data_IF_832661609241
#
_entry.id   IF_832661609241
#
_cell.length_a   1.000
_cell.length_b   1.000
_cell.length_c   1.000
_cell.angle_alpha   90.00
_cell.angle_beta   90.00
_cell.angle_gamma   90.00
#
_symmetry.space_group_name_H-M   'P 1'
#
loop_
_entity.id
_entity.type
_entity.pdbx_description
1 polymer ?
#
# COMPACT_ATOMS: atom_id res chain seq x y z
N UNK A 1 -13.51 -5.08 -20.98
CA UNK A 1 -14.04 -6.18 -20.02
C UNK A 1 -13.23 -6.17 -18.75
N UNK A 2 -13.36 -5.43 -17.73
CA UNK A 2 -12.87 -5.16 -16.60
C UNK A 2 -12.70 -6.58 -16.39
N UNK A 3 -11.45 -6.93 -15.83
CA UNK A 3 -11.35 -8.22 -14.78
C UNK A 3 -11.41 -7.77 -13.31
N UNK A 4 -12.78 -8.16 -12.64
CA UNK A 4 -12.89 -7.73 -11.23
C UNK A 4 -11.91 -8.64 -10.76
N UNK A 5 -10.88 -7.88 -10.66
CA UNK A 5 -9.97 -8.37 -9.52
C UNK A 5 -10.55 -8.69 -8.09
N UNK A 6 -10.95 -10.01 -7.23
CA UNK A 6 -11.20 -9.97 -6.13
C UNK A 6 -10.49 -9.31 -5.16
N UNK A 7 -10.61 -9.28 -4.21
CA UNK A 7 -9.96 -8.50 -3.17
C UNK A 7 -9.95 -9.67 -2.29
N UNK A 8 -9.10 -10.23 -1.58
CA UNK A 8 -8.86 -10.79 -0.07
C UNK A 8 -9.44 -9.81 0.89
N UNK A 9 -9.86 -10.41 2.34
CA UNK A 9 -9.92 -9.76 3.27
C UNK A 9 -8.52 -8.76 3.97
N UNK A 10 -7.58 -9.19 3.59
CA UNK A 10 -6.14 -8.66 3.91
C UNK A 10 -5.83 -7.32 3.10
N UNK A 11 -6.13 -7.45 1.57
CA UNK A 11 -6.22 -6.53 0.66
C UNK A 11 -6.91 -4.95 1.47
N UNK A 12 -8.60 -5.72 1.75
CA UNK A 12 -9.25 -4.96 2.40
C UNK A 12 -8.89 -3.74 3.70
N UNK A 13 -8.52 -4.70 4.46
CA UNK A 13 -7.64 -3.88 6.04
C UNK A 13 -6.62 -3.27 5.02
N UNK A 14 -5.90 -3.63 4.61
CA UNK A 14 -4.90 -2.72 3.58
C UNK A 14 -5.35 -1.32 3.37
N UNK A 15 -6.67 -1.15 2.58
CA UNK A 15 -7.24 -0.17 1.99
C UNK A 15 -7.94 0.65 3.35
N UNK A 16 -8.52 -0.22 4.43
CA UNK A 16 -9.02 0.41 5.52
C UNK A 16 -8.10 1.21 6.18
N UNK A 17 -6.98 0.85 6.30
CA UNK A 17 -5.60 1.70 6.71
C UNK A 17 -5.50 3.04 6.09
N UNK A 18 -5.18 2.83 4.94
CA UNK A 18 -4.91 4.25 4.31
C UNK A 18 -5.94 4.79 4.26
N UNK A 19 -7.78 4.35 4.09
CA UNK A 19 -8.31 5.51 4.43
C UNK A 19 -8.82 6.19 5.70
N UNK A 20 -8.48 5.38 6.86
CA UNK A 20 -8.27 5.70 8.17
C UNK A 20 -7.01 7.16 8.06
N UNK A 21 -6.18 6.61 7.57
CA UNK A 21 -4.91 7.93 7.78
C UNK A 21 -5.12 8.94 7.00
N UNK A 22 -5.77 8.77 5.97
CA UNK A 22 -6.45 10.06 5.36
C UNK A 22 -7.35 10.83 5.97
N UNK A 23 -8.62 10.04 6.34
CA UNK A 23 -9.42 10.78 7.31
C UNK A 23 -8.90 11.35 8.15
N UNK A 24 -8.17 10.52 9.28
CA UNK A 24 -7.60 11.48 10.24
C UNK A 24 -6.99 12.72 9.60
N UNK A 25 -5.96 12.78 8.90
CA UNK A 25 -4.95 13.53 8.16
C UNK A 25 -6.07 14.80 7.64
N UNK A 26 -7.60 14.64 6.89
CA UNK A 26 -7.90 15.31 6.52
C UNK A 26 -8.87 15.92 7.54
N UNK A 27 -9.11 15.52 8.78
CA UNK A 27 -10.34 15.58 9.78
C UNK A 27 -11.52 15.48 9.23
N UNK A 28 -11.73 14.51 8.54
CA UNK A 28 -12.85 14.34 7.61
C UNK A 28 -13.14 12.68 8.34
N UNK A 29 -15.15 12.49 8.92
CA UNK A 29 -15.30 11.38 8.81
C UNK A 29 -15.90 10.36 8.26
N UNK A 30 -15.74 9.11 8.22
CA UNK A 30 -15.77 8.27 7.07
C UNK A 30 -16.77 8.04 6.31
N UNK A 31 -17.72 8.93 6.93
CA UNK A 31 -19.41 8.56 6.34
C UNK A 31 -19.09 9.87 4.97
N UNK A 32 -18.53 11.07 5.68
CA UNK A 32 -18.33 11.77 4.66
C UNK A 32 -18.12 11.66 3.25
N UNK A 33 -19.19 12.28 2.37
CA UNK A 33 -19.23 12.37 0.84
C UNK A 33 -17.28 12.38 -0.07
N UNK A 34 -16.80 13.24 0.88
CA UNK A 34 -14.91 12.99 0.15
C UNK A 34 -14.20 12.05 0.60
N UNK A 35 -14.63 11.27 2.04
CA UNK A 35 -14.10 9.73 2.24
C UNK A 35 -14.52 8.65 1.85
N UNK A 36 -15.75 8.67 1.43
CA UNK A 36 -16.39 8.14 0.15
C UNK A 36 -15.83 7.79 -1.35
N UNK A 37 -15.71 9.03 -1.80
CA UNK A 37 -15.23 8.84 -2.91
C UNK A 37 -13.91 8.49 -3.08
N UNK A 38 -13.04 9.15 -1.72
CA UNK A 38 -11.60 8.55 -2.28
C UNK A 38 -11.25 7.05 -1.41
N UNK A 39 -12.71 6.69 -0.30
CA UNK A 39 -12.57 5.06 -0.52
C UNK A 39 -12.54 4.51 -1.57
N UNK A 40 -13.51 4.36 -2.62
CA UNK A 40 -13.83 4.31 -4.07
C UNK A 40 -12.63 4.01 -4.73
N UNK A 41 -11.85 5.47 -4.67
CA UNK A 41 -10.55 5.58 -5.32
C UNK A 41 -9.36 5.02 -5.32
N UNK A 42 -9.53 4.26 -3.79
CA UNK A 42 -8.63 3.68 -3.45
C UNK A 42 -8.40 2.14 -3.61
N UNK A 43 -9.62 1.69 -3.75
CA UNK A 43 -10.61 0.40 -4.24
C UNK A 43 -9.91 -0.44 -5.33
N UNK A 44 -9.89 0.89 -6.66
CA UNK A 44 -9.80 1.30 -7.75
C UNK A 44 -8.61 0.69 -7.55
N UNK A 45 -7.80 1.92 -7.40
CA UNK A 45 -6.15 2.03 -7.69
C UNK A 45 -5.69 0.81 -7.39
N UNK A 46 -6.32 -0.05 -6.02
CA UNK A 46 -5.58 -1.06 -5.13
C UNK A 46 -5.94 -2.49 -5.97
N UNK A 47 -7.14 -2.27 -6.69
CA UNK A 47 -7.44 -3.68 -7.62
C UNK A 47 -6.52 -3.16 -8.86
N UNK A 48 -6.50 -2.02 -9.49
CA UNK A 48 -5.93 -2.52 -10.83
C UNK A 48 -4.24 -2.40 -10.53
N UNK A 49 -3.62 -2.37 -9.38
CA UNK A 49 -2.03 -2.32 -9.06
C UNK A 49 -2.00 -3.20 -8.69
N UNK A 50 -1.86 -4.49 -9.17
CA UNK A 50 -1.60 -6.01 -9.04
C UNK A 50 -0.14 -5.87 -8.37
N UNK A 51 1.11 -5.03 -9.19
CA UNK A 51 2.54 -5.24 -8.43
C UNK A 51 2.31 -4.75 -7.25
N UNK A 52 1.67 -3.62 -6.73
CA UNK A 52 1.59 -3.13 -5.33
C UNK A 52 1.00 -4.34 -4.76
N UNK A 53 0.16 -5.06 -4.96
CA UNK A 53 -0.51 -6.11 -3.97
C UNK A 53 0.54 -7.31 -4.09
N UNK A 54 1.29 -7.65 -4.76
CA UNK A 54 2.23 -8.39 -4.67
C UNK A 54 3.33 -8.22 -3.88
N UNK A 55 3.83 -7.23 -3.81
CA UNK A 55 4.77 -6.76 -3.07
C UNK A 55 4.05 -6.58 -1.41
N UNK A 56 3.27 -6.20 -1.07
CA UNK A 56 2.62 -5.77 0.24
C UNK A 56 2.35 -6.77 1.10
N UNK A 57 2.13 -8.30 0.12
CA UNK A 57 2.07 -9.60 0.86
C UNK A 57 3.30 -10.48 0.86
N UNK A 58 4.09 -9.82 0.37
CA UNK A 58 5.54 -10.11 0.84
C UNK A 58 5.80 -10.08 1.97
N UNK A 59 5.82 -11.11 2.90
CA UNK A 59 5.76 -11.63 4.14
C UNK A 59 7.47 -11.36 4.57
N UNK A 60 8.13 -11.75 3.52
CA UNK A 60 9.49 -11.13 3.86
C UNK A 60 10.02 -10.25 2.64
N UNK A 61 10.75 -9.10 2.42
CA UNK A 61 11.53 -8.57 1.45
C UNK A 61 12.22 -9.16 0.98
N UNK A 62 11.86 -9.31 -0.71
CA UNK A 62 12.45 -10.08 -1.38
C UNK A 62 14.53 -10.09 -1.21
N UNK A 63 15.01 -11.00 -0.93
CA UNK A 63 16.51 -10.82 -0.59
C UNK A 63 17.09 -9.70 -2.14
N UNK A 64 17.33 -9.08 -1.69
CA UNK A 64 18.11 -8.32 -2.02
C UNK A 64 19.81 -8.47 -2.21
N UNK A 65 20.45 -8.41 -3.70
CA UNK A 65 21.82 -9.01 -3.76
C UNK A 65 22.53 -7.86 -3.13
N UNK A 66 23.44 -8.19 -2.13
CA UNK A 66 24.44 -7.59 -1.54
C UNK A 66 24.83 -6.51 -2.15
N UNK A 67 24.87 -5.45 -1.91
CA UNK A 67 25.45 -4.34 -2.58
C UNK A 67 26.58 -3.56 -1.72
N UNK A 68 27.67 -4.15 -2.78
CA UNK A 68 29.01 -3.71 -2.33
C UNK A 68 29.28 -2.23 -1.82
N UNK A 69 28.93 -1.50 -2.92
CA UNK A 69 28.36 -0.01 -2.54
C UNK A 69 27.96 0.65 -1.30
N UNK A 70 26.84 -0.17 -0.56
CA UNK A 70 26.63 0.06 0.86
C UNK A 70 27.25 -0.59 1.67
N UNK A 71 27.84 -1.74 1.55
CA UNK A 71 28.69 -2.28 2.52
C UNK A 71 30.12 -0.80 2.84
N UNK A 72 30.28 -0.77 1.54
CA UNK A 72 31.67 0.51 1.24
C UNK A 72 30.81 1.26 2.02
N UNK A 73 30.11 2.29 1.81
CA UNK A 73 29.78 3.40 2.85
C UNK A 73 29.36 3.09 4.27
N UNK A 74 29.05 1.52 4.93
CA UNK A 74 28.64 1.75 6.21
C UNK A 74 30.08 1.74 6.74
N UNK A 75 31.25 0.79 6.17
CA UNK A 75 32.59 0.84 7.18
C UNK A 75 32.64 2.53 6.92
N UNK A 76 32.83 3.21 6.00
CA UNK A 76 32.81 4.85 6.63
C UNK A 76 32.61 5.52 7.88
N UNK A 77 31.32 4.61 8.45
CA UNK A 77 30.86 5.65 9.63
C UNK A 77 30.93 4.85 10.83
N UNK A 78 31.98 3.42 10.76
CA UNK A 78 32.06 2.79 11.76
C UNK A 78 33.83 2.96 12.11
#
# INVERSE_FOLDING_TARGET
MGSTTVLSSDDLEEIDRFHTAWCEENGVDKTDAAALDVASGLIDWYASDTKYRARTKLEHAPELPESEKIKSLLMQIT
#
